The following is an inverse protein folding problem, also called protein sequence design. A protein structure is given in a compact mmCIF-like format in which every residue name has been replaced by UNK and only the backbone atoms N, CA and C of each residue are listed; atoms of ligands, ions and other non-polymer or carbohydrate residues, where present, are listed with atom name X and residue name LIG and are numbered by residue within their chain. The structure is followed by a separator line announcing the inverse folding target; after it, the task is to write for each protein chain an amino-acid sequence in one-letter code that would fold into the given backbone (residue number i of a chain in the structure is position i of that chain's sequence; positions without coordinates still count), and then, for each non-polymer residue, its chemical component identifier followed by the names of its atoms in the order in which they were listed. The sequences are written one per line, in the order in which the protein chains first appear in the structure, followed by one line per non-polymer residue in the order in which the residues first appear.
data_IF_949313266174
#
_entry.id   IF_949313266174
#
_cell.length_a   1.000
_cell.length_b   1.000
_cell.length_c   1.000
_cell.angle_alpha   90.00
_cell.angle_beta   90.00
_cell.angle_gamma   90.00
#
_symmetry.space_group_name_H-M   'P 1'
#
loop_
_entity.id
_entity.type
_entity.pdbx_description
1 polymer ?
#
# COMPACT_ATOMS: atom_id res chain seq x y z
N UNK A 1 16.07 -28.16 -27.52
CA UNK A 1 14.73 -28.81 -27.53
C UNK A 1 13.94 -27.55 -26.85
N UNK A 2 13.72 -26.14 -28.79
CA UNK A 2 12.49 -25.26 -28.39
C UNK A 2 11.19 -26.04 -27.85
N UNK A 3 10.63 -25.54 -26.72
CA UNK A 3 9.00 -25.72 -26.61
C UNK A 3 8.70 -24.60 -27.06
N UNK A 4 7.81 -24.84 -28.80
CA UNK A 4 7.11 -24.38 -28.69
C UNK A 4 5.82 -23.88 -28.07
N UNK A 5 5.81 -22.88 -26.97
CA UNK A 5 5.02 -22.29 -26.48
C UNK A 5 3.58 -22.07 -27.40
N UNK A 6 2.18 -22.75 -26.64
CA UNK A 6 1.45 -22.29 -28.12
C UNK A 6 0.98 -20.67 -28.34
N UNK A 7 0.34 -19.87 -29.28
CA UNK A 7 0.37 -18.73 -29.48
C UNK A 7 -0.59 -18.22 -28.05
N UNK A 8 -1.52 -19.12 -27.14
CA UNK A 8 -2.42 -18.28 -26.28
C UNK A 8 -1.61 -18.28 -25.06
N UNK A 9 0.15 -18.70 -24.85
CA UNK A 9 0.40 -18.77 -23.69
C UNK A 9 1.47 -17.42 -23.69
N UNK A 10 1.91 -17.26 -25.02
CA UNK A 10 2.67 -16.32 -25.68
C UNK A 10 2.13 -14.84 -25.02
N UNK A 11 0.48 -14.62 -25.47
CA UNK A 11 -0.36 -13.32 -24.86
C UNK A 11 -0.87 -13.52 -23.64
N UNK A 12 -0.93 -15.04 -22.67
CA UNK A 12 -0.96 -14.60 -21.63
C UNK A 12 0.41 -13.78 -20.49
N UNK A 13 1.67 -14.66 -20.92
CA UNK A 13 2.83 -13.71 -20.66
C UNK A 13 3.13 -12.16 -20.94
N UNK A 14 2.85 -11.72 -22.53
CA UNK A 14 2.73 -10.03 -22.83
C UNK A 14 1.41 -9.32 -21.86
N UNK A 15 0.34 -10.00 -21.71
CA UNK A 15 -0.71 -9.30 -20.70
C UNK A 15 0.12 -9.40 -19.14
N UNK A 16 0.47 -10.39 -18.81
CA UNK A 16 1.29 -10.29 -17.68
C UNK A 16 2.47 -9.23 -17.22
N UNK A 17 3.27 -8.75 -18.33
CA UNK A 17 3.81 -8.07 -18.21
C UNK A 17 3.44 -6.85 -18.50
N UNK A 18 2.39 -6.54 -19.21
CA UNK A 18 1.50 -5.10 -19.29
C UNK A 18 1.08 -4.83 -17.79
N UNK A 19 0.28 -5.82 -17.07
CA UNK A 19 -0.65 -5.52 -16.03
C UNK A 19 1.03 -5.32 -14.80
N UNK A 20 1.57 -5.98 -14.67
CA UNK A 20 2.81 -5.82 -13.47
C UNK A 20 3.61 -4.34 -13.86
N UNK A 21 3.58 -3.59 -15.23
CA UNK A 21 4.12 -2.47 -15.01
C UNK A 21 2.97 -1.35 -15.08
N UNK A 22 2.07 -1.91 -14.77
CA UNK A 22 0.64 -1.23 -14.23
C UNK A 22 0.62 -1.16 -13.23
N UNK A 23 1.16 -2.12 -12.83
CA UNK A 23 0.22 -1.96 -11.29
C UNK A 23 2.08 -1.60 -10.33
N UNK A 24 3.26 -1.80 -10.80
CA UNK A 24 4.63 -0.73 -10.32
C UNK A 24 4.35 0.54 -10.60
N UNK A 25 3.32 1.03 -11.49
CA UNK A 25 3.28 2.62 -11.77
C UNK A 25 2.12 2.96 -10.71
N UNK A 26 1.29 2.05 -10.17
CA UNK A 26 0.40 2.44 -9.08
C UNK A 26 0.89 2.09 -7.38
N UNK A 27 2.13 1.69 -7.52
CA UNK A 27 3.33 1.38 -6.31
C UNK A 27 3.85 2.35 -6.09
N UNK A 28 4.46 3.29 -7.08
CA UNK A 28 5.49 4.28 -7.04
C UNK A 28 4.53 5.66 -7.06
N UNK A 29 3.50 5.75 -7.23
CA UNK A 29 2.78 6.74 -6.79
C UNK A 29 2.31 6.71 -5.57
N UNK A 30 1.89 5.65 -5.05
CA UNK A 30 1.62 5.56 -3.41
C UNK A 30 2.76 5.64 -2.77
N UNK A 31 3.98 4.76 -3.51
CA UNK A 31 5.15 5.53 -2.44
C UNK A 31 5.62 6.93 -2.51
N UNK A 32 5.29 7.83 -3.50
CA UNK A 32 5.69 9.28 -3.42
C UNK A 32 4.53 9.75 -2.48
N UNK A 33 2.94 9.47 -2.97
CA UNK A 33 1.81 10.26 -1.46
C UNK A 33 2.34 9.90 -0.01
N UNK A 34 3.13 8.41 -0.13
CA UNK A 34 3.43 8.06 1.44
C UNK A 34 4.62 9.15 1.78
N UNK A 35 5.58 9.56 1.30
CA UNK A 35 6.71 10.49 1.09
C UNK A 35 6.39 11.41 1.60
N UNK A 36 4.91 12.47 0.82
CA UNK A 36 4.67 13.55 0.85
C UNK A 36 3.64 13.64 2.52
N UNK A 37 2.97 12.50 2.66
CA UNK A 37 2.94 12.23 3.83
C UNK A 37 3.39 12.23 5.02
N UNK A 38 4.05 11.66 5.17
CA UNK A 38 5.62 11.72 6.16
C UNK A 38 5.84 12.80 6.27
N UNK A 39 6.78 13.39 5.34
CA UNK A 39 7.69 14.78 5.40
C UNK A 39 6.73 15.93 6.33
N UNK A 40 5.15 15.84 5.29
CA UNK A 40 3.94 16.89 6.41
C UNK A 40 3.76 16.33 7.77
N UNK A 41 3.84 15.13 8.22
CA UNK A 41 3.89 14.45 9.72
C UNK A 41 5.39 15.00 10.13
N UNK A 42 6.43 14.78 9.63
CA UNK A 42 8.13 15.34 10.50
C UNK A 42 7.66 16.67 10.91
N UNK A 43 7.21 17.32 9.32
CA UNK A 43 7.25 18.99 9.94
C UNK A 43 6.72 19.39 10.86
N UNK A 44 5.30 18.84 11.17
CA UNK A 44 4.03 18.96 12.46
C UNK A 44 4.93 18.84 13.76
N UNK A 45 5.82 17.24 13.86
CA UNK A 45 6.59 16.94 14.24
C UNK A 45 7.68 17.72 15.15
N UNK A 46 8.21 18.37 13.96
CA UNK A 46 9.55 19.45 14.39
C UNK A 46 8.92 20.68 14.62
N UNK A 47 7.41 21.37 14.50
CA UNK A 47 7.00 22.79 14.95
C UNK A 47 6.51 22.77 16.06
N UNK A 48 5.56 21.95 16.51
CA UNK A 48 4.88 21.89 17.59
C UNK A 48 5.82 20.66 18.50
N UNK A 49 7.05 20.18 18.67
CA UNK A 49 7.89 19.57 19.19
C UNK A 49 6.96 17.97 19.78
N UNK A 50 5.88 17.64 19.09
CA UNK A 50 4.97 16.37 19.55
C UNK A 50 5.55 15.26 18.83
N UNK A 51 4.86 14.30 19.30
CA UNK A 51 4.96 12.63 18.77
C UNK A 51 4.26 12.68 17.81
N UNK A 52 5.02 11.29 16.80
CA UNK A 52 4.20 11.25 15.73
C UNK A 52 2.92 11.06 15.65
N UNK A 53 2.33 10.35 16.48
CA UNK A 53 0.70 10.50 16.79
C UNK A 53 0.17 11.64 16.78
N UNK A 54 0.34 12.43 17.65
CA UNK A 54 -0.15 14.15 17.85
C UNK A 54 0.03 14.80 16.77
N UNK A 55 1.12 14.56 16.52
CA UNK A 55 1.03 15.31 14.86
C UNK A 55 0.23 14.73 13.88
N UNK A 56 -0.37 13.63 13.38
CA UNK A 56 -1.15 12.94 12.54
C UNK A 56 -2.67 13.64 12.95
N UNK A 57 -2.85 13.90 14.47
CA UNK A 57 -4.01 13.95 14.82
C UNK A 57 -3.66 15.52 14.65
N UNK A 58 -3.06 16.34 14.91
CA UNK A 58 -3.17 17.63 14.04
C UNK A 58 -3.56 18.31 12.95
N UNK A 59 -2.69 17.13 11.87
CA UNK A 59 -3.05 17.59 10.41
C UNK A 59 -4.36 16.94 9.95
N UNK A 60 -5.01 15.51 10.72
CA UNK A 60 -6.37 15.77 10.40
C UNK A 60 -7.66 16.23 11.15
N UNK A 61 -7.32 17.61 11.93
CA UNK A 61 -8.16 18.38 12.76
C UNK A 61 -7.96 19.62 11.37
N UNK A 62 -6.52 19.56 10.80
CA UNK A 62 -6.69 21.14 10.06
C UNK A 62 -6.74 20.26 8.65
N UNK A 63 -7.87 19.15 8.21
CA UNK A 63 -8.53 18.93 7.46
C UNK A 63 -7.15 18.14 6.16
N UNK A 64 -6.05 17.96 6.67
CA UNK A 64 -5.26 17.56 5.41
C UNK A 64 -5.46 16.29 5.27
N UNK A 65 -5.08 15.88 3.56
CA UNK A 65 -5.46 14.88 2.82
C UNK A 65 -4.50 13.55 3.28
N UNK A 66 -4.10 12.53 4.42
CA UNK A 66 -3.07 11.96 4.79
C UNK A 66 -3.38 10.60 4.23
N UNK A 67 -2.08 9.90 3.19
CA UNK A 67 -2.17 8.65 3.08
C UNK A 67 -1.54 8.25 3.89
N UNK A 68 -2.69 7.88 5.14
CA UNK A 68 -2.25 6.54 6.31
C UNK A 68 -2.64 5.51 5.71
N UNK A 69 -2.10 4.90 4.68
CA UNK A 69 -2.25 3.69 3.99
C UNK A 69 -1.05 2.82 4.55
N UNK A 70 -1.06 1.25 4.35
CA UNK A 70 -0.63 0.11 4.55
C UNK A 70 0.79 0.32 3.92
N UNK A 71 1.82 1.27 4.64
CA UNK A 71 3.33 1.26 3.45
C UNK A 71 4.04 0.01 3.65
N UNK A 72 3.77 -0.91 4.45
CA UNK A 72 4.56 -2.42 4.10
C UNK A 72 3.94 -3.06 2.96
N UNK A 73 3.00 -2.95 2.51
CA UNK A 73 2.05 -3.52 1.87
C UNK A 73 2.09 -3.22 0.36
N UNK A 74 2.95 -1.56 0.62
CA UNK A 74 3.06 -0.61 -0.88
C UNK A 74 4.40 -1.38 -1.03
N UNK A 75 5.65 -0.78 -0.30
CA UNK A 75 6.70 -1.68 -0.89
C UNK A 75 6.68 -2.86 -0.99
N UNK A 76 6.14 -3.84 0.09
CA UNK A 76 6.42 -5.22 -0.55
C UNK A 76 5.81 -5.46 -1.93
N UNK A 77 4.72 -4.67 -2.28
CA UNK A 77 3.78 -4.91 -4.03
C UNK A 77 5.43 -4.51 -4.76
N UNK A 78 5.61 -3.03 -4.64
CA UNK A 78 6.69 -2.86 -5.27
C UNK A 78 7.27 -3.55 -5.77
N UNK A 79 7.89 -4.02 -4.91
CA UNK A 79 8.90 -5.49 -5.01
C UNK A 79 9.03 -6.41 -5.60
N UNK A 80 8.07 -7.10 -5.31
CA UNK A 80 7.42 -8.20 -5.73
C UNK A 80 7.11 -7.80 -7.22
N UNK A 81 6.42 -6.70 -7.41
CA UNK A 81 6.63 -6.23 -9.27
C UNK A 81 7.56 -6.08 -10.01
N UNK A 82 8.96 -5.87 -9.37
CA UNK A 82 10.19 -5.35 -9.54
C UNK A 82 11.04 -6.45 -9.66
N UNK A 83 10.63 -8.34 -9.14
CA UNK A 83 11.30 -9.38 -9.15
C UNK A 83 10.92 -10.15 -10.34
N UNK A 84 9.33 -9.98 -10.77
CA UNK A 84 8.25 -10.66 -11.33
C UNK A 84 8.85 -9.73 -12.58
N UNK A 85 9.26 -8.66 -13.36
CA UNK A 85 9.84 -8.24 -14.32
C UNK A 85 11.49 -8.95 -14.58
N UNK A 86 11.87 -8.92 -13.79
CA UNK A 86 13.28 -9.34 -13.80
C UNK A 86 13.38 -10.97 -14.68
N UNK A 87 12.10 -11.80 -13.67
CA UNK A 87 11.77 -12.72 -13.78
C UNK A 87 11.43 -13.01 -15.72
N UNK A 88 10.49 -12.02 -15.86
CA UNK A 88 9.84 -11.89 -17.18
C UNK A 88 11.52 -11.62 -18.07
N UNK A 89 12.14 -10.80 -18.01
CA UNK A 89 13.03 -10.63 -18.72
C UNK A 89 14.00 -11.57 -18.82
N UNK A 90 14.35 -12.52 -17.61
CA UNK A 90 15.73 -13.16 -17.59
C UNK A 90 14.83 -14.89 -18.31
N UNK A 91 13.35 -14.78 -18.50
CA UNK A 91 12.68 -15.67 -19.56
C UNK A 91 12.85 -15.46 -21.30
N UNK A 92 12.50 -14.42 -21.67
CA UNK A 92 12.45 -13.55 -22.50
C UNK A 92 14.29 -14.00 -23.24
N UNK A 93 15.00 -13.63 -22.49
CA UNK A 93 16.60 -13.74 -22.93
C UNK A 93 17.15 -15.23 -23.32
N UNK A 94 16.96 -16.00 -22.01
CA UNK A 94 17.28 -17.42 -22.26
C UNK A 94 16.29 -18.54 -22.64
N UNK A 95 14.87 -18.39 -22.34
CA UNK A 95 13.41 -19.31 -23.14
C UNK A 95 14.09 -21.10 -22.75
N UNK A 96 14.77 -20.84 -21.97
CA UNK A 96 15.22 -21.91 -20.68
C UNK A 96 13.92 -22.49 -20.08
N UNK A 97 13.32 -23.93 -20.33
CA UNK A 97 12.44 -24.23 -19.13
C UNK A 97 12.34 -23.99 -17.47
N UNK A 98 13.15 -23.92 -17.18
CA UNK A 98 13.50 -23.62 -15.86
C UNK A 98 13.23 -21.88 -15.43
N UNK A 99 13.82 -21.30 -16.64
CA UNK A 99 12.88 -20.03 -16.63
C UNK A 99 11.76 -19.65 -16.77
N UNK A 100 11.06 -20.19 -17.67
CA UNK A 100 9.65 -20.41 -17.85
C UNK A 100 8.56 -20.29 -16.57
N UNK A 101 9.59 -21.91 -15.89
CA UNK A 101 8.49 -22.31 -14.84
C UNK A 101 8.81 -21.23 -14.05
N UNK A 102 9.50 -20.51 -13.55
CA UNK A 102 9.70 -19.45 -12.58
C UNK A 102 8.83 -18.35 -12.76
N UNK A 103 8.69 -18.11 -14.67
CA UNK A 103 8.21 -16.99 -14.98
C UNK A 103 6.28 -17.12 -14.29
N UNK A 104 5.99 -18.20 -14.81
CA UNK A 104 4.79 -18.99 -14.57
C UNK A 104 4.38 -19.43 -12.59
N UNK A 105 5.42 -19.24 -12.05
CA UNK A 105 5.23 -19.70 -10.75
C UNK A 105 5.11 -18.58 -10.04
N UNK A 106 6.02 -17.31 -10.76
CA UNK A 106 5.86 -15.68 -9.77
C UNK A 106 4.51 -15.62 -10.48
N UNK A 107 4.07 -15.37 -11.44
CA UNK A 107 2.76 -14.86 -12.07
C UNK A 107 1.40 -15.36 -11.04
N UNK A 108 1.47 -16.85 -11.05
CA UNK A 108 0.66 -17.69 -10.03
C UNK A 108 0.93 -16.51 -8.76
N UNK A 109 1.59 -16.88 -8.18
CA UNK A 109 2.25 -15.78 -6.91
C UNK A 109 1.86 -14.71 -6.90
N UNK A 110 2.00 -13.75 -7.77
CA UNK A 110 1.61 -12.54 -7.64
C UNK A 110 0.08 -12.28 -7.94
N UNK A 111 -0.39 -13.32 -8.86
CA UNK A 111 -2.22 -13.11 -8.84
C UNK A 111 -2.66 -13.37 -7.10
N UNK A 112 -2.19 -14.45 -6.76
CA UNK A 112 -2.91 -14.86 -5.29
C UNK A 112 -2.48 -13.93 -4.64
N UNK A 113 -0.97 -13.14 -4.09
CA UNK A 113 -0.50 -12.05 -3.34
C UNK A 113 -1.39 -10.84 -3.79
N UNK A 114 -1.73 -10.73 -5.22
CA UNK A 114 -2.57 -9.61 -5.74
C UNK A 114 -3.80 -9.60 -5.24
N UNK A 115 -4.80 -10.46 -5.43
CA UNK A 115 -5.85 -11.18 -5.16
C UNK A 115 -6.34 -10.48 -3.75
N UNK A 116 -5.42 -11.15 -2.85
CA UNK A 116 -4.95 -11.46 -1.58
C UNK A 116 -5.18 -9.81 -0.87
N UNK A 117 -4.21 -8.81 -1.93
CA UNK A 117 -4.38 -7.74 -1.53
C UNK A 117 -5.19 -6.59 -1.69
N UNK A 118 -5.96 -7.24 -3.05
CA UNK A 118 -7.27 -6.58 -3.85
C UNK A 118 -8.26 -7.02 -2.40
N UNK A 119 -8.47 -7.84 -2.18
CA UNK A 119 -9.52 -8.44 -1.26
C UNK A 119 -9.21 -7.26 0.27
N UNK A 120 -8.13 -7.55 1.01
CA UNK A 120 -7.63 -6.54 2.14
C UNK A 120 -8.02 -5.14 1.79
N UNK A 121 -7.88 -4.44 0.31
CA UNK A 121 -8.39 -3.16 -0.29
C UNK A 121 -9.43 -2.80 0.31
N UNK A 122 -10.35 -4.61 -0.46
CA UNK A 122 -11.87 -3.89 -0.42
C UNK A 122 -12.40 -4.09 0.74
N UNK A 123 -11.63 -5.06 1.90
CA UNK A 123 -12.46 -4.99 3.03
C UNK A 123 -11.86 -4.55 4.64
N UNK A 124 -10.56 -4.42 3.98
CA UNK A 124 -9.73 -3.35 5.37
C UNK A 124 -10.62 -2.06 5.35
N UNK A 125 -11.60 -2.05 5.76
CA UNK A 125 -12.62 -0.46 6.90
C UNK A 125 -11.62 0.20 7.33
N UNK A 126 -10.11 0.07 7.31
CA UNK A 126 -9.04 0.98 7.96
C UNK A 126 -9.38 2.45 7.97
N UNK A 127 -9.88 2.58 6.84
CA UNK A 127 -9.99 4.85 6.78
C UNK A 127 -11.24 5.11 7.59
N UNK A 128 -12.26 4.52 7.88
CA UNK A 128 -13.29 4.55 8.47
C UNK A 128 -12.57 4.45 9.85
N UNK A 129 -12.45 3.71 10.05
CA UNK A 129 -11.76 2.95 11.61
C UNK A 129 -10.95 4.40 12.35
N UNK A 130 -10.33 4.62 11.65
CA UNK A 130 -9.31 5.68 12.07
C UNK A 130 -10.25 6.84 12.58
N UNK A 131 -10.94 7.33 12.06
CA UNK A 131 -12.16 8.59 11.58
C UNK A 131 -13.00 7.95 12.73
N UNK A 132 -13.36 7.20 12.94
CA UNK A 132 -14.39 6.55 14.01
C UNK A 132 -13.33 6.44 15.18
N UNK A 133 -12.46 6.31 15.39
CA UNK A 133 -11.92 6.31 16.88
C UNK A 133 -11.40 7.82 16.92
N UNK A 134 -11.37 8.94 15.91
CA UNK A 134 -11.31 10.50 16.28
C UNK A 134 -12.42 10.92 17.22
N UNK A 135 -13.12 10.39 16.68
CA UNK A 135 -14.63 11.10 17.18
C UNK A 135 -14.73 10.59 18.17
N UNK A 136 -14.57 9.20 18.81
CA UNK A 136 -14.96 8.61 20.15
C UNK A 136 -13.88 9.15 20.76
N UNK A 137 -12.30 9.24 20.79
CA UNK A 137 -11.38 10.52 21.93
C UNK A 137 -12.22 11.70 21.57
N UNK A 138 -12.36 12.58 21.20
CA UNK A 138 -12.93 13.39 20.98
C UNK A 138 -14.00 13.80 21.91
N UNK A 139 -15.23 13.13 21.64
CA UNK A 139 -16.45 12.83 23.02
C UNK A 139 -16.19 12.22 24.22
N UNK A 140 -15.10 11.28 24.03
CA UNK A 140 -14.51 10.99 25.73
C UNK A 140 -13.82 12.28 26.33
N UNK A 141 -13.27 13.03 25.86
CA UNK A 141 -12.25 14.27 26.41
C UNK A 141 -13.54 15.18 26.64
N UNK A 142 -13.92 15.63 25.82
CA UNK A 142 -15.46 16.73 26.14
C UNK A 142 -16.12 16.00 27.38
N UNK A 143 -16.59 15.05 27.74
CA UNK A 143 -17.56 13.89 28.57
C UNK A 143 -16.49 14.50 29.96
N UNK A 144 -15.17 14.01 29.76
CA UNK A 144 -14.46 14.63 30.61
C UNK A 144 -13.88 15.84 31.04
N UNK A 145 -13.91 16.54 30.33
CA UNK A 145 -14.43 18.39 30.58
C UNK A 145 -15.49 19.12 31.44
N UNK A 146 -16.61 18.39 31.28
CA UNK A 146 -17.69 18.29 31.70
C UNK A 146 -17.85 18.04 33.04
N UNK A 147 -17.18 16.26 33.64
CA UNK A 147 -17.35 16.06 34.62
C UNK A 147 -16.24 16.72 35.63
N UNK A 148 -15.56 17.46 35.36
CA UNK A 148 -13.86 18.43 35.55
C UNK A 148 -14.78 19.70 35.88
N UNK A 149 -15.55 19.96 35.16
CA UNK A 149 -16.30 21.06 35.64
C UNK A 149 -17.71 21.10 36.22
N UNK A 150 -18.46 20.00 36.68
CA UNK A 150 -19.20 19.94 37.95
C UNK A 150 -18.75 19.61 39.15
N UNK A 151 -17.59 18.96 39.28
CA UNK A 151 -16.56 18.90 40.58
C UNK A 151 -15.97 20.01 40.96
N UNK A 152 -16.15 21.16 40.35
CA UNK A 152 -15.87 22.29 41.20
C UNK A 152 -17.36 23.17 41.50
N UNK A 153 -18.20 23.02 41.53
CA UNK A 153 -19.42 23.48 42.54
C UNK A 153 -19.56 22.59 43.97
#
# INVERSE_FOLDING_TARGET
MYYRFSKLARIIIIINIVLTLVATIIHVYNIYRIEVTNDKIYAVMEEYFVPREAAIDILIENGEDLFIGNEFATYFGFSMSIIAQFIYYKYAKYNEGSSALLACFFGFITTIIGGLLLSYMIFSDKSEDYLMRTESKKKNDWEKSIQKHNLIK
#
